data_IF_306044512593
#
_entry.id   IF_306044512593
#
_cell.length_a   1.000
_cell.length_b   1.000
_cell.length_c   1.000
_cell.angle_alpha   90.00
_cell.angle_beta   90.00
_cell.angle_gamma   90.00
#
_symmetry.space_group_name_H-M   'P 1'
#
loop_
_entity.id
_entity.type
_entity.pdbx_description
1 polymer ?
#
# COMPACT_ATOMS: atom_id res chain seq x y z
N UNK A 1 3.61 -4.26 -11.92
CA UNK A 1 3.23 -3.79 -10.61
C UNK A 1 2.04 -4.67 -10.18
N UNK A 2 1.28 -4.84 -9.61
CA UNK A 2 0.45 -5.75 -9.05
C UNK A 2 -0.52 -5.34 -8.20
N UNK A 3 -1.88 -5.51 -7.84
CA UNK A 3 -2.47 -5.22 -7.02
C UNK A 3 -2.10 -5.50 -5.04
N UNK A 4 -1.07 -6.38 -4.92
CA UNK A 4 -1.24 -6.56 -3.72
C UNK A 4 0.18 -5.17 -3.36
N UNK A 5 0.64 -4.18 -4.54
CA UNK A 5 1.39 -3.45 -3.97
C UNK A 5 0.45 -2.14 -3.79
N UNK A 6 -0.94 -1.99 -4.11
CA UNK A 6 -1.30 -1.05 -3.72
C UNK A 6 -2.27 -1.40 -2.70
N UNK A 7 -2.39 -2.54 -2.44
CA UNK A 7 -2.90 -3.42 -0.91
C UNK A 7 -1.56 -3.00 0.26
N UNK A 8 -0.73 -3.02 -0.84
CA UNK A 8 1.10 -3.08 0.63
C UNK A 8 0.68 -1.27 1.07
N UNK A 9 0.63 -0.28 0.26
CA UNK A 9 0.41 1.25 0.42
C UNK A 9 -0.49 1.37 1.31
N UNK A 10 -2.04 1.00 0.80
CA UNK A 10 -2.90 1.70 1.60
C UNK A 10 -2.72 1.23 3.19
N UNK A 11 -1.70 -0.07 3.39
CA UNK A 11 -2.09 -0.78 4.32
C UNK A 11 -0.78 0.02 5.64
N UNK A 12 0.24 0.74 4.81
CA UNK A 12 1.18 1.48 5.20
C UNK A 12 0.81 2.85 5.87
N UNK A 13 0.09 3.70 4.93
CA UNK A 13 -0.74 4.54 4.82
C UNK A 13 -1.24 4.67 5.99
N UNK A 14 -2.78 3.64 6.24
CA UNK A 14 -3.37 3.64 7.51
C UNK A 14 -2.83 2.96 8.30
N UNK A 15 -1.80 2.00 8.79
CA UNK A 15 -1.00 1.94 9.63
C UNK A 15 0.08 2.78 10.56
N UNK A 16 0.72 3.60 9.37
CA UNK A 16 1.72 4.53 9.60
C UNK A 16 3.26 3.92 10.23
N UNK A 17 3.18 2.78 9.46
CA UNK A 17 4.83 1.53 9.88
C UNK A 17 4.47 0.56 9.00
N UNK A 18 5.72 -0.03 8.36
CA UNK A 18 6.08 -1.10 7.66
C UNK A 18 5.86 -1.88 7.96
N UNK A 19 6.40 -1.81 9.53
CA UNK A 19 6.28 -3.24 10.61
C UNK A 19 4.55 -3.27 10.84
N UNK A 20 3.57 -2.47 10.92
CA UNK A 20 2.39 -3.01 11.37
C UNK A 20 2.26 -3.54 9.72
N UNK A 21 2.01 -3.01 9.44
CA UNK A 21 1.81 -3.34 7.69
C UNK A 21 2.74 -4.63 7.46
N UNK A 22 3.51 -4.90 7.62
CA UNK A 22 4.23 -6.50 7.63
C UNK A 22 3.39 -7.55 8.09
N UNK A 23 3.07 -7.44 9.79
CA UNK A 23 2.46 -8.11 10.33
C UNK A 23 0.50 -8.55 10.05
N UNK A 24 0.18 -7.56 9.54
CA UNK A 24 -0.95 -7.41 8.97
C UNK A 24 -1.37 -8.01 7.39
N UNK A 25 -0.25 -7.84 6.35
CA UNK A 25 -0.22 -8.53 5.43
C UNK A 25 0.53 -10.34 5.76
N UNK A 26 0.86 -9.93 6.76
CA UNK A 26 1.60 -11.74 6.96
C UNK A 26 2.96 -12.12 6.19
N UNK A 27 3.48 -10.51 5.84
CA UNK A 27 4.72 -10.71 5.11
C UNK A 27 5.82 -10.23 5.87
N UNK A 28 7.10 -9.83 5.34
CA UNK A 28 7.96 -9.72 6.15
C UNK A 28 8.30 -8.07 5.83
N UNK A 29 9.16 -7.42 6.55
CA UNK A 29 9.05 -5.91 6.43
C UNK A 29 9.55 -5.76 5.07
N UNK A 30 11.21 -6.20 4.66
CA UNK A 30 11.55 -6.27 2.94
C UNK A 30 10.59 -6.36 2.21
N UNK A 31 9.88 -7.66 2.25
CA UNK A 31 8.80 -7.95 1.24
C UNK A 31 8.24 -6.39 0.99
N UNK A 32 7.74 -5.80 2.06
CA UNK A 32 6.45 -4.76 2.54
C UNK A 32 7.05 -3.50 1.58
N UNK A 33 8.31 -3.03 2.08
CA UNK A 33 9.44 -2.00 1.56
C UNK A 33 9.71 -2.80 0.05
N UNK A 34 10.07 -3.61 -0.99
CA UNK A 34 10.46 -4.04 -1.96
C UNK A 34 8.81 -3.92 -2.93
N UNK A 35 7.75 -3.99 -2.14
CA UNK A 35 6.47 -3.65 -2.83
C UNK A 35 6.43 -2.21 -3.25
N UNK A 36 6.41 -1.38 -1.93
CA UNK A 36 6.09 0.04 -2.16
C UNK A 36 7.40 0.87 -2.86
N UNK A 37 8.28 0.43 -3.03
CA UNK A 37 9.64 0.45 -3.91
C UNK A 37 9.08 0.35 -5.44
N UNK A 38 8.40 -0.39 -5.37
CA UNK A 38 8.35 -1.08 -6.88
C UNK A 38 6.72 -0.39 -7.36
N UNK A 39 6.23 0.18 -6.27
CA UNK A 39 4.61 0.83 -6.61
C UNK A 39 5.67 2.45 -7.04
N UNK A 40 6.22 3.10 -6.18
CA UNK A 40 7.42 4.05 -6.39
C UNK A 40 7.72 4.44 -7.78
N UNK A 41 8.73 3.23 -8.18
CA UNK A 41 9.23 3.00 -9.78
C UNK A 41 8.14 2.74 -10.75
N UNK A 42 7.06 2.78 -10.61
CA UNK A 42 5.74 2.44 -11.53
C UNK A 42 5.51 3.76 -11.42
N UNK A 43 4.86 4.33 -10.96
CA UNK A 43 4.66 5.64 -10.86
C UNK A 43 5.81 6.71 -11.42
N UNK A 44 6.96 6.73 -10.85
CA UNK A 44 7.93 7.27 -11.66
C UNK A 44 7.99 8.56 -10.30
N UNK A 45 7.77 8.43 -8.87
CA UNK A 45 7.42 9.19 -7.92
C UNK A 45 7.44 8.67 -6.46
N UNK A 46 8.67 9.48 -5.20
CA UNK A 46 8.37 8.64 -4.18
C UNK A 46 7.14 9.01 -3.78
N UNK A 47 6.42 8.42 -2.96
CA UNK A 47 5.12 8.57 -2.35
C UNK A 47 5.52 8.54 -0.65
N UNK A 48 6.46 7.95 -0.02
CA UNK A 48 7.32 8.02 1.04
C UNK A 48 8.60 8.91 0.90
N UNK A 49 8.55 9.67 2.17
CA UNK A 49 10.31 9.68 2.78
C UNK A 49 10.38 9.45 4.44
N UNK A 50 11.58 9.59 4.46
CA UNK A 50 12.29 8.80 5.43
C UNK A 50 12.42 10.52 6.51
N UNK A 51 12.02 10.51 7.88
CA UNK A 51 11.89 11.47 8.37
C UNK A 51 12.30 11.07 9.81
N UNK A 52 13.83 10.76 10.12
CA UNK A 52 14.25 10.35 11.49
C UNK A 52 14.20 8.62 11.23
N UNK A 53 13.18 8.51 12.38
CA UNK A 53 13.14 7.09 12.58
C UNK A 53 12.03 6.37 11.95
N UNK A 54 11.05 7.37 11.32
CA UNK A 54 9.87 7.08 10.89
C UNK A 54 9.64 7.43 9.49
N UNK A 55 8.46 6.63 9.00
CA UNK A 55 8.12 7.09 7.66
C UNK A 55 7.00 7.98 7.73
N UNK A 56 7.06 9.13 6.58
CA UNK A 56 5.73 10.33 6.25
C UNK A 56 5.48 9.84 4.76
N UNK A 57 4.28 10.39 4.40
CA UNK A 57 4.08 10.90 3.35
C UNK A 57 4.85 12.20 2.34
N UNK A 58 4.95 11.84 1.50
CA UNK A 58 5.26 13.42 0.48
C UNK A 58 3.73 13.92 -0.09
N UNK A 59 4.24 14.94 -0.31
CA UNK A 59 2.73 15.85 -1.14
C UNK A 59 1.80 14.32 -2.24
N UNK A 60 2.79 14.21 -3.38
CA UNK A 60 2.37 13.17 -3.91
C UNK A 60 1.72 12.27 -3.64
N UNK A 61 2.05 11.60 -2.57
CA UNK A 61 2.05 10.58 -1.69
C UNK A 61 0.42 10.93 -1.27
N UNK A 62 0.10 11.81 -0.56
CA UNK A 62 -1.04 12.28 0.38
C UNK A 62 -2.06 12.39 -1.32
N UNK A 63 -1.32 12.88 -2.14
CA UNK A 63 -2.45 12.97 -3.46
C UNK A 63 -2.82 11.40 -3.98
N UNK A 64 -2.16 11.12 -3.83
CA UNK A 64 -2.32 9.43 -4.46
C UNK A 64 -3.03 8.53 -3.67
N UNK A 65 -3.13 8.75 -1.81
CA UNK A 65 -4.25 8.21 -1.04
C UNK A 65 -5.34 7.81 -1.36
N UNK A 66 -6.16 8.87 -1.73
CA UNK A 66 -7.71 8.37 -2.28
C UNK A 66 -7.92 7.16 -3.54
N UNK A 67 -6.99 7.72 -4.44
CA UNK A 67 -6.99 6.44 -5.40
C UNK A 67 -6.38 5.31 -5.51
N UNK A 68 -5.37 5.29 -4.60
CA UNK A 68 -5.11 3.86 -4.03
C UNK A 68 -5.97 3.32 -3.03
N UNK A 69 -6.97 4.07 -2.32
CA UNK A 69 -8.23 3.40 -1.39
C UNK A 69 -9.15 2.83 -2.54
N UNK A 70 -9.90 3.90 -3.53
CA UNK A 70 -10.27 3.01 -4.00
C UNK A 70 -10.34 2.23 -4.87
N UNK A 71 -8.78 1.66 -5.53
CA UNK A 71 -8.93 0.58 -6.20
C UNK A 71 -8.63 -0.06 -5.63
N UNK A 72 -8.19 -0.44 -4.19
CA UNK A 72 -7.82 -1.21 -3.57
C UNK A 72 -9.29 -1.51 -3.19
N UNK A 73 -10.67 -0.92 -2.39
CA UNK A 73 -11.52 -1.15 -2.41
C UNK A 73 -12.64 -1.62 -3.40
N UNK A 74 -12.54 -1.12 -5.06
CA UNK A 74 -13.07 -1.95 -5.78
C UNK A 74 -12.43 -2.95 -6.06
N UNK A 75 -11.44 -3.61 -5.86
CA UNK A 75 -11.34 -5.11 -6.11
C UNK A 75 -11.12 -5.60 -5.07
N UNK A 76 -11.68 -5.33 -3.65
CA UNK A 76 -12.24 -6.28 -2.21
C UNK A 76 -13.32 -6.52 -2.27
N UNK A 77 -14.54 -5.54 -3.13
CA UNK A 77 -15.69 -5.76 -3.35
C UNK A 77 -15.74 -6.72 -4.16
N UNK A 78 -15.38 -6.55 -5.84
CA UNK A 78 -15.38 -7.68 -6.36
C UNK A 78 -14.82 -8.80 -5.58
N UNK A 79 -13.82 -9.22 -4.77
CA UNK A 79 -13.59 -10.61 -4.51
C UNK A 79 -14.51 -11.09 -3.34
N UNK A 80 -15.30 -10.00 -2.57
CA UNK A 80 -16.32 -10.09 -1.91
C UNK A 80 -17.72 -10.52 -1.95
N UNK A 81 -17.93 -10.14 -3.51
CA UNK A 81 -19.17 -11.06 -4.39
C UNK A 81 -18.78 -12.06 -4.71
N UNK A 82 -18.01 -12.32 -5.56
CA UNK A 82 -17.53 -13.86 -5.98
C UNK A 82 -17.30 -14.95 -4.53
N UNK A 83 -17.33 -14.60 -3.22
CA UNK A 83 -16.48 -15.33 -2.54
C UNK A 83 -18.33 -15.52 -2.04
N UNK A 84 -19.13 -15.00 -2.12
CA UNK A 84 -20.40 -15.59 -1.71
C UNK A 84 -21.17 -16.52 -2.85
N UNK A 85 -21.14 -16.44 -3.67
CA UNK A 85 -21.67 -17.25 -5.18
C UNK A 85 -21.22 -18.64 -5.14
N UNK A 86 -20.01 -19.09 -4.17
CA UNK A 86 -19.35 -20.13 -3.85
C UNK A 86 -20.05 -20.97 -2.53
#
# INVERSE_FOLDING_TARGET
>A
MNIDHIETFVYVVHLGSIQKAAEALGLSQPAVTARIKTLERNLGIHLFLRKGRGLILTAEGETFVPYAEQINNTYQQGKKILKKES
#
